data_IF_584206925185
#
_entry.id   IF_584206925185
#
_cell.length_a   1.000
_cell.length_b   1.000
_cell.length_c   1.000
_cell.angle_alpha   90.00
_cell.angle_beta   90.00
_cell.angle_gamma   90.00
#
_symmetry.space_group_name_H-M   'P 1'
#
loop_
_entity.id
_entity.type
_entity.pdbx_description
1 polymer ?
#
# COMPACT_ATOMS: atom_id res chain seq x y z
N UNK A 1 49.22 12.77 -9.53
CA UNK A 1 48.12 11.93 -10.25
C UNK A 1 46.78 11.88 -9.48
N UNK A 2 46.50 12.60 -9.30
CA UNK A 2 45.24 12.62 -7.98
C UNK A 2 43.85 12.68 -8.87
N UNK A 3 42.91 12.37 -9.18
CA UNK A 3 41.66 12.35 -9.65
C UNK A 3 40.66 12.94 -8.55
N UNK A 4 40.57 14.33 -8.43
CA UNK A 4 39.02 14.53 -7.79
C UNK A 4 37.81 14.16 -8.27
N UNK A 5 37.34 13.67 -7.45
CA UNK A 5 36.16 12.88 -7.24
C UNK A 5 35.14 14.34 -7.00
N UNK A 6 34.94 14.52 -8.31
CA UNK A 6 33.70 15.67 -8.03
C UNK A 6 32.42 15.08 -7.92
N UNK A 7 32.43 15.73 -6.42
CA UNK A 7 30.98 14.82 -5.75
C UNK A 7 30.13 16.16 -6.73
N UNK A 8 29.56 15.31 -7.48
CA UNK A 8 28.35 15.58 -8.42
C UNK A 8 27.30 16.47 -7.75
N UNK A 9 27.39 17.74 -8.00
CA UNK A 9 26.14 18.73 -7.05
C UNK A 9 24.67 18.52 -7.89
N UNK A 10 24.19 18.01 -6.24
CA UNK A 10 22.25 17.65 -6.64
C UNK A 10 21.67 19.11 -6.61
N UNK A 11 20.93 18.91 -7.83
CA UNK A 11 19.86 20.07 -8.00
C UNK A 11 19.11 20.33 -7.09
N UNK A 12 18.46 19.46 -6.35
CA UNK A 12 17.72 19.68 -5.24
C UNK A 12 18.40 19.52 -3.90
N UNK A 13 17.80 20.59 -3.24
CA UNK A 13 17.73 20.22 -1.25
C UNK A 13 17.44 19.23 -0.22
N UNK A 14 17.35 18.67 0.57
CA UNK A 14 16.90 18.68 1.72
C UNK A 14 15.82 19.33 2.51
N UNK A 15 16.35 20.60 2.25
CA UNK A 15 15.22 21.60 2.60
C UNK A 15 14.18 21.78 1.60
N UNK A 16 14.38 21.69 0.54
CA UNK A 16 12.98 21.36 -0.59
C UNK A 16 11.91 20.81 -0.36
N UNK A 17 13.04 19.17 -0.06
CA UNK A 17 12.48 17.87 0.23
C UNK A 17 11.23 17.94 1.62
N UNK A 18 11.74 18.71 2.63
CA UNK A 18 11.14 18.59 3.84
C UNK A 18 10.04 19.96 3.46
N UNK A 19 10.25 20.81 2.57
CA UNK A 19 9.12 21.78 2.39
C UNK A 19 8.18 20.83 2.11
N UNK A 20 8.61 19.89 0.99
CA UNK A 20 7.66 19.76 -0.18
C UNK A 20 6.16 18.79 1.42
N UNK A 21 6.84 17.99 1.40
CA UNK A 21 6.63 16.64 2.53
C UNK A 21 5.19 17.42 3.69
N UNK A 22 5.78 18.27 4.17
CA UNK A 22 5.78 19.62 5.30
C UNK A 22 4.58 20.15 4.56
N UNK A 23 3.98 20.52 3.40
CA UNK A 23 2.97 21.25 2.85
C UNK A 23 2.20 19.96 2.73
N UNK A 24 2.64 19.31 2.27
CA UNK A 24 1.33 17.84 2.27
C UNK A 24 0.93 17.15 3.21
N UNK A 25 1.44 17.83 4.41
CA UNK A 25 1.32 17.17 5.64
C UNK A 25 0.13 17.81 6.35
N UNK A 26 0.36 19.37 6.06
CA UNK A 26 -0.28 20.45 6.10
C UNK A 26 -2.09 20.03 5.22
N UNK A 27 -1.65 19.62 4.45
CA UNK A 27 -3.26 19.70 3.22
C UNK A 27 -3.67 17.90 3.22
N UNK A 28 -3.31 17.37 4.45
CA UNK A 28 -3.44 16.26 4.62
C UNK A 28 -3.61 15.18 3.24
N UNK A 29 -2.02 15.65 2.53
CA UNK A 29 -2.04 14.13 1.89
C UNK A 29 -0.76 13.43 1.73
N UNK A 30 -0.37 13.49 2.86
CA UNK A 30 0.84 13.23 3.90
C UNK A 30 -0.25 11.58 3.93
N UNK A 31 0.14 10.69 4.16
CA UNK A 31 0.12 9.52 4.81
C UNK A 31 -0.23 9.58 6.24
N UNK A 32 -1.64 8.91 6.49
CA UNK A 32 -1.30 9.39 8.01
C UNK A 32 -1.87 7.21 8.12
N UNK A 33 -0.85 7.09 8.97
CA UNK A 33 -0.84 5.43 9.28
C UNK A 33 -1.78 5.34 10.47
N UNK A 34 -2.57 6.31 11.29
CA UNK A 34 -3.27 5.81 12.34
C UNK A 34 -4.45 6.24 12.02
N UNK A 35 -4.83 6.41 10.37
CA UNK A 35 -6.32 7.13 9.90
C UNK A 35 -7.24 6.02 10.57
N UNK A 36 -8.17 6.77 11.46
CA UNK A 36 -9.40 5.81 11.74
C UNK A 36 -10.46 5.62 10.92
N UNK A 37 -10.46 5.33 9.83
CA UNK A 37 -10.79 4.96 8.61
C UNK A 37 -10.58 3.49 7.95
N UNK A 38 -9.56 3.74 8.45
CA UNK A 38 -8.39 2.71 7.67
C UNK A 38 -7.76 1.57 8.74
N UNK A 39 -8.03 0.50 8.50
CA UNK A 39 -7.69 -0.48 8.58
C UNK A 39 -5.87 -1.19 8.14
N UNK A 40 -4.97 -0.68 8.62
CA UNK A 40 -3.81 -1.13 7.58
C UNK A 40 -3.62 -2.64 7.66
N UNK A 41 -2.96 -2.37 6.99
CA UNK A 41 -2.61 -3.68 6.45
C UNK A 41 -1.03 -4.12 6.62
N UNK A 42 -0.72 -3.64 5.68
CA UNK A 42 0.92 -3.40 5.13
C UNK A 42 1.37 -1.74 4.68
N UNK A 43 3.13 -1.56 4.94
CA UNK A 43 3.14 -0.42 4.23
C UNK A 43 4.55 -0.37 3.78
N UNK A 44 4.78 -0.02 2.91
CA UNK A 44 6.46 0.06 2.55
C UNK A 44 6.52 1.69 1.79
N UNK A 45 8.09 1.93 1.93
CA UNK A 45 8.62 3.37 1.66
C UNK A 45 9.56 2.90 0.54
N UNK A 46 9.47 4.14 -0.83
CA UNK A 46 10.57 3.32 -1.72
C UNK A 46 11.54 4.63 -2.05
N UNK A 47 12.09 4.97 -2.22
CA UNK A 47 13.08 6.17 -2.16
C UNK A 47 14.14 5.75 -3.54
N UNK A 48 13.69 7.16 -4.09
CA UNK A 48 14.63 7.28 -5.99
C UNK A 48 15.15 8.43 -6.10
N UNK A 49 16.42 8.47 -6.58
CA UNK A 49 16.99 9.67 -7.32
C UNK A 49 18.28 9.47 -7.92
N UNK A 50 18.34 10.79 -9.07
CA UNK A 50 19.42 10.96 -9.22
C UNK A 50 20.63 12.08 -8.92
N UNK A 51 21.14 12.97 -9.78
CA UNK A 51 21.69 14.40 -9.64
C UNK A 51 20.45 15.42 -9.65
N UNK A 52 19.73 15.11 -10.31
CA UNK A 52 18.83 16.27 -10.89
C UNK A 52 16.77 15.85 -10.03
N UNK A 53 16.56 14.61 -10.25
CA UNK A 53 15.08 14.12 -9.88
C UNK A 53 15.51 13.24 -8.61
N UNK A 54 14.45 13.60 -8.07
CA UNK A 54 13.88 12.83 -6.89
C UNK A 54 12.61 12.34 -7.01
N UNK A 55 12.03 11.18 -6.16
CA UNK A 55 11.07 10.45 -5.68
C UNK A 55 11.08 9.98 -4.98
N UNK A 56 9.95 9.86 -3.42
CA UNK A 56 9.78 9.20 -2.61
C UNK A 56 8.52 8.46 -2.40
N UNK A 57 7.87 7.56 -2.79
CA UNK A 57 6.82 6.44 -2.38
C UNK A 57 6.59 5.94 -1.52
N UNK A 58 5.83 6.26 -0.70
CA UNK A 58 5.01 5.77 0.59
C UNK A 58 3.18 4.99 0.15
N UNK A 59 3.94 3.69 -0.28
CA UNK A 59 2.11 2.60 -0.27
C UNK A 59 1.76 2.38 0.45
N UNK A 60 0.66 2.35 1.46
CA UNK A 60 -0.48 2.08 2.48
C UNK A 60 -1.41 1.54 1.98
N UNK A 61 -1.30 0.05 2.44
CA UNK A 61 -2.42 -0.99 2.38
C UNK A 61 -3.16 -1.05 3.32
N UNK A 62 -4.41 -1.10 2.87
CA UNK A 62 -5.33 -0.99 3.97
C UNK A 62 -7.27 -1.05 3.26
N UNK A 63 -7.99 -1.84 4.68
CA UNK A 63 -9.31 -1.26 4.19
C UNK A 63 -9.85 -0.54 4.72
N UNK A 64 -10.76 0.06 3.72
CA UNK A 64 -11.38 1.31 4.40
C UNK A 64 -13.13 0.53 4.66
N UNK A 65 -13.74 0.80 5.85
CA UNK A 65 -14.56 0.31 6.63
C UNK A 65 -15.94 0.78 5.91
N UNK A 66 -16.15 2.55 5.11
CA UNK A 66 -17.18 3.37 4.96
C UNK A 66 -17.95 2.62 3.87
N UNK A 67 -17.14 1.95 2.71
CA UNK A 67 -17.60 1.32 1.81
C UNK A 67 -17.98 0.10 1.90
N UNK A 68 -16.90 -0.92 2.20
CA UNK A 68 -17.12 -2.47 2.42
C UNK A 68 -16.38 -2.65 0.87
N UNK A 69 -15.97 -4.05 1.12
CA UNK A 69 -16.10 -4.98 -0.65
C UNK A 69 -14.69 -4.63 -1.34
N UNK A 70 -14.69 -5.08 -2.19
CA UNK A 70 -12.85 -5.38 -2.68
C UNK A 70 -12.50 -3.40 -3.06
N UNK A 71 -13.69 -2.29 -3.65
CA UNK A 71 -13.34 -1.34 -3.82
C UNK A 71 -12.63 -0.72 -2.83
N UNK A 72 -12.83 -1.03 -1.36
CA UNK A 72 -12.19 -0.47 0.02
C UNK A 72 -10.42 -1.12 0.33
N UNK A 73 -10.36 -2.21 -0.45
CA UNK A 73 -9.27 -2.91 -0.40
C UNK A 73 -8.06 -2.22 -1.66
N UNK A 74 -7.24 -1.48 -1.16
CA UNK A 74 -6.58 -0.37 -2.06
C UNK A 74 -5.21 -0.62 -1.62
N UNK A 75 -3.92 -0.64 -2.14
CA UNK A 75 -2.39 0.20 -2.62
C UNK A 75 -2.30 1.25 -2.73
N UNK A 76 -2.51 2.47 -1.71
CA UNK A 76 -3.01 3.11 -1.70
C UNK A 76 -0.94 4.43 -1.80
N UNK A 77 -0.36 5.15 -2.97
CA UNK A 77 0.52 5.63 -3.02
C UNK A 77 0.29 6.88 -2.71
N UNK A 78 1.56 7.16 -1.99
CA UNK A 78 1.26 8.73 -1.76
C UNK A 78 2.96 8.94 -2.46
N UNK A 79 2.65 9.86 -3.18
CA UNK A 79 4.38 9.73 -4.09
C UNK A 79 4.46 11.64 -3.87
N UNK A 80 5.70 11.41 -4.04
CA UNK A 80 6.57 13.03 -3.78
C UNK A 80 7.48 13.16 -4.42
N UNK A 81 7.98 14.30 -5.18
CA UNK A 81 9.13 14.48 -6.27
C UNK A 81 8.97 15.57 -6.91
N UNK A 82 10.38 16.07 -7.77
CA UNK A 82 10.33 16.83 -8.72
C UNK A 82 10.14 16.45 -10.30
N UNK A 83 10.00 15.58 -10.09
CA UNK A 83 10.06 14.76 -11.41
C UNK A 83 8.44 13.77 -11.59
N UNK A 84 7.63 14.11 -10.94
CA UNK A 84 6.25 12.91 -10.92
C UNK A 84 5.12 13.84 -11.46
N UNK A 85 4.34 12.96 -12.59
CA UNK A 85 3.31 13.82 -13.02
C UNK A 85 2.04 13.88 -12.70
N UNK A 86 1.74 13.48 -11.58
CA UNK A 86 0.50 14.07 -10.38
C UNK A 86 1.45 15.24 -9.50
N UNK A 87 0.14 15.61 -8.95
CA UNK A 87 0.29 16.46 -7.27
C UNK A 87 0.96 15.88 -6.30
N UNK A 88 2.29 16.66 -5.40
CA UNK A 88 2.81 15.77 -4.43
C UNK A 88 1.76 15.25 -3.01
N UNK A 89 1.69 13.89 -2.79
CA UNK A 89 0.69 13.10 -1.88
C UNK A 89 0.06 12.15 -2.16
N UNK A 90 -1.17 12.60 -1.81
CA UNK A 90 -2.31 11.56 -2.56
C UNK A 90 -2.89 11.96 -3.67
N UNK A 91 -3.50 11.17 -4.52
CA UNK A 91 -4.24 11.78 -6.00
C UNK A 91 -5.43 10.18 -6.08
N UNK A 92 -6.33 10.29 -6.67
CA UNK A 92 -7.30 9.47 -6.73
C UNK A 92 -6.51 8.32 -8.03
N UNK A 93 -6.06 9.05 -8.86
CA UNK A 93 -5.41 8.14 -9.64
C UNK A 93 -4.17 7.24 -9.14
N UNK A 94 -3.97 7.13 -8.01
CA UNK A 94 -2.67 6.69 -6.84
C UNK A 94 -3.53 5.56 -6.17
N UNK A 95 -4.54 5.31 -6.64
CA UNK A 95 -5.54 3.89 -5.81
C UNK A 95 -4.70 2.70 -6.37
N UNK A 96 -4.34 2.16 -6.36
CA UNK A 96 -4.78 0.46 -6.47
C UNK A 96 -5.62 -0.47 -6.27
N UNK A 97 -6.69 -1.14 -7.23
CA UNK A 97 -7.30 -1.73 -6.40
C UNK A 97 -6.99 -3.42 -6.84
N UNK A 98 -6.45 -4.47 -5.98
CA UNK A 98 -5.82 -5.26 -6.45
C UNK A 98 -6.89 -6.32 -6.21
N UNK A 99 -7.88 -6.74 -5.64
CA UNK A 99 -8.69 -7.48 -5.07
C UNK A 99 -10.07 -7.93 -6.04
N UNK A 100 -10.68 -8.80 -6.49
CA UNK A 100 -11.66 -9.24 -6.78
C UNK A 100 -12.23 -10.47 -6.51
N UNK A 101 -13.73 -10.46 -7.20
CA UNK A 101 -14.50 -11.83 -7.20
C UNK A 101 -14.09 -12.70 -7.60
N UNK A 102 -14.09 -14.12 -7.36
CA UNK A 102 -14.25 -15.38 -8.08
C UNK A 102 -15.90 -15.43 -8.67
N UNK A 103 -15.76 -16.21 -9.93
CA UNK A 103 -17.28 -16.47 -10.60
C UNK A 103 -18.18 -16.75 -9.61
N UNK A 104 -17.49 -17.77 -8.75
CA UNK A 104 -18.82 -18.52 -8.12
C UNK A 104 -19.53 -17.97 -7.08
N UNK A 105 -18.95 -17.08 -5.80
CA UNK A 105 -19.36 -16.63 -4.72
C UNK A 105 -18.51 -14.80 -4.51
N UNK A 106 -19.63 -14.01 -4.03
CA UNK A 106 -19.15 -13.04 -3.35
C UNK A 106 -18.04 -13.17 -2.67
N UNK A 107 -17.01 -12.80 -2.50
CA UNK A 107 -15.56 -12.61 -1.55
C UNK A 107 -16.49 -12.54 -0.15
N UNK A 108 -17.14 -11.30 0.20
CA UNK A 108 -17.78 -10.52 1.45
C UNK A 108 -19.27 -11.03 1.05
N UNK A 109 -19.44 -11.26 3.00
CA UNK A 109 -20.92 -10.95 3.22
C UNK A 109 -21.54 -9.74 2.48
N UNK A 110 -23.13 -9.88 2.10
CA UNK A 110 -23.70 -9.06 1.32
C UNK A 110 -24.55 -8.02 2.16
N UNK A 111 -24.30 -7.72 3.27
CA UNK A 111 -25.08 -7.18 4.21
C UNK A 111 -24.29 -5.76 4.69
N UNK A 112 -22.77 -5.52 5.06
CA UNK A 112 -22.03 -4.58 5.19
C UNK A 112 -20.88 -4.94 4.06
N UNK A 113 -20.58 -6.43 3.52
CA UNK A 113 -19.07 -6.32 3.28
C UNK A 113 -17.64 -6.21 3.78
N UNK A 114 -18.15 -6.28 4.88
CA UNK A 114 -17.03 -5.74 5.86
C UNK A 114 -16.24 -7.44 6.67
N UNK A 115 -16.94 -8.73 6.08
CA UNK A 115 -16.54 -9.92 6.49
C UNK A 115 -16.52 -10.88 5.62
N UNK A 116 -15.86 -11.70 5.77
CA UNK A 116 -16.03 -13.14 4.60
C UNK A 116 -17.21 -13.52 4.65
N UNK A 117 -17.66 -13.64 3.04
CA UNK A 117 -18.56 -14.41 2.91
C UNK A 117 -18.38 -16.14 3.19
N UNK A 118 -18.92 -16.79 4.43
CA UNK A 118 -18.79 -18.40 4.77
C UNK A 118 -18.66 -18.95 3.48
N UNK A 119 -19.41 -18.83 2.10
CA UNK A 119 -19.40 -20.27 1.40
C UNK A 119 -18.44 -19.45 -0.23
N UNK A 120 -17.58 -18.61 0.58
CA UNK A 120 -16.60 -17.66 -0.58
C UNK A 120 -15.72 -19.06 -0.66
N UNK A 121 -14.84 -19.42 -1.36
CA UNK A 121 -13.87 -20.89 -1.15
C UNK A 121 -12.64 -19.65 -1.96
N UNK A 122 -12.64 -18.98 -3.00
CA UNK A 122 -11.45 -18.14 -3.83
C UNK A 122 -11.99 -16.95 -3.97
N UNK A 123 -10.79 -16.43 -3.74
CA UNK A 123 -11.13 -14.51 -4.59
C UNK A 123 -9.69 -14.41 -5.91
N UNK A 124 -9.92 -13.41 -6.47
CA UNK A 124 -8.41 -13.08 -7.16
C UNK A 124 -7.58 -11.99 -6.46
N UNK A 125 -6.57 -12.01 -6.38
CA UNK A 125 -5.50 -11.23 -6.29
C UNK A 125 -4.57 -10.94 -7.77
N UNK A 126 -5.02 -9.28 -7.99
CA UNK A 126 -4.13 -9.40 -9.23
C UNK A 126 -4.38 -10.46 -10.29
N UNK A 127 -5.74 -10.67 -10.05
CA UNK A 127 -6.47 -11.40 -11.23
C UNK A 127 -5.72 -12.78 -11.61
N UNK A 128 -4.95 -13.25 -10.25
CA UNK A 128 -4.55 -14.72 -9.53
C UNK A 128 -5.59 -15.18 -8.70
N UNK A 129 -5.88 -16.66 -8.74
CA UNK A 129 -6.90 -16.95 -8.01
C UNK A 129 -6.18 -17.57 -6.38
N UNK A 130 -7.10 -17.06 -5.31
CA UNK A 130 -6.41 -16.83 -3.95
C UNK A 130 -7.88 -18.11 -3.46
N UNK A 131 -6.82 -18.66 -2.67
CA UNK A 131 -8.13 -19.80 -1.86
C UNK A 131 -8.43 -18.64 -0.32
N UNK A 132 -9.16 -18.95 0.40
CA UNK A 132 -9.66 -18.04 0.89
C UNK A 132 -9.69 -18.59 2.09
N UNK A 133 -9.31 -18.55 3.61
CA UNK A 133 -8.83 -19.82 4.74
C UNK A 133 -10.15 -19.45 5.37
N UNK A 134 -11.10 -20.23 6.20
CA UNK A 134 -12.53 -19.60 7.20
C UNK A 134 -11.59 -20.51 8.60
N UNK A 135 -10.43 -20.91 8.24
CA UNK A 135 -10.07 -21.45 9.52
C UNK A 135 -9.60 -20.30 10.78
N UNK A 136 -10.32 -19.99 11.95
CA UNK A 136 -9.68 -19.76 12.72
C UNK A 136 -8.51 -19.60 13.16
N UNK A 137 -8.44 -20.63 13.88
CA UNK A 137 -6.90 -20.88 14.16
C UNK A 137 -5.62 -20.96 13.27
N UNK A 138 -5.70 -20.39 11.87
CA UNK A 138 -4.87 -19.77 11.30
C UNK A 138 -4.37 -18.13 11.57
N UNK A 139 -5.37 -17.75 11.44
CA UNK A 139 -5.26 -16.19 11.85
C UNK A 139 -4.78 -15.76 13.65
N UNK A 140 -5.28 -17.13 14.51
CA UNK A 140 -4.81 -16.60 15.98
C UNK A 140 -3.53 -17.44 15.92
N UNK A 141 -2.61 -17.91 15.17
CA UNK A 141 -1.66 -18.78 15.14
C UNK A 141 -0.61 -17.38 14.70
N UNK A 142 -0.93 -16.26 13.91
CA UNK A 142 0.05 -15.29 13.63
C UNK A 142 0.31 -14.45 14.38
N UNK A 143 -1.14 -14.44 15.41
CA UNK A 143 -1.09 -13.67 16.54
C UNK A 143 -1.95 -12.44 15.84
N UNK A 144 -3.22 -12.57 14.83
CA UNK A 144 -3.67 -11.55 14.57
C UNK A 144 -4.71 -11.57 15.42
N UNK A 145 -5.72 -10.78 16.03
CA UNK A 145 -6.57 -10.99 17.37
C UNK A 145 -7.69 -10.88 16.30
N UNK A 146 -8.95 -11.59 16.42
CA UNK A 146 -10.58 -11.90 16.24
C UNK A 146 -11.45 -11.10 16.63
N UNK A 147 -11.94 -9.98 16.26
CA UNK A 147 -13.28 -9.20 16.50
C UNK A 147 -14.26 -9.88 16.99
N UNK A 148 -14.57 -10.97 15.90
CA UNK A 148 -16.00 -11.64 16.12
C UNK A 148 -15.73 -12.99 16.05
N UNK A 149 -16.68 -13.58 17.01
CA UNK A 149 -16.58 -15.09 17.10
C UNK A 149 -16.24 -16.21 16.01
N UNK A 150 -17.85 -15.70 15.18
CA UNK A 150 -18.23 -16.01 14.03
C UNK A 150 -18.11 -15.43 12.36
N UNK A 151 -17.21 -14.59 12.53
CA UNK A 151 -16.34 -13.78 11.42
C UNK A 151 -15.19 -13.94 11.08
N UNK A 152 -15.01 -13.45 10.28
CA UNK A 152 -13.62 -12.96 9.55
C UNK A 152 -13.84 -11.70 8.91
N UNK A 153 -13.10 -10.59 9.64
CA UNK A 153 -13.28 -9.40 9.09
C UNK A 153 -12.24 -8.73 8.05
N UNK A 154 -12.31 -8.38 6.38
CA UNK A 154 -11.76 -8.06 5.68
C UNK A 154 -10.49 -7.78 6.12
N UNK A 155 -9.92 -7.01 7.20
CA UNK A 155 -8.84 -6.83 7.69
C UNK A 155 -8.41 -7.51 8.33
N UNK A 156 -8.60 -8.49 8.94
CA UNK A 156 -7.94 -10.02 9.53
C UNK A 156 -7.85 -10.75 8.50
N UNK A 157 -8.95 -10.98 7.30
CA UNK A 157 -8.49 -11.97 6.64
C UNK A 157 -6.74 -10.98 5.67
N UNK A 158 -6.71 -9.99 5.09
CA UNK A 158 -6.17 -9.39 4.68
C UNK A 158 -4.45 -9.37 5.19
N UNK A 159 -4.71 -9.17 6.65
CA UNK A 159 -3.39 -9.46 7.26
C UNK A 159 -2.79 -10.93 7.40
N UNK A 160 -4.04 -11.85 7.37
CA UNK A 160 -3.74 -13.24 7.29
C UNK A 160 -2.64 -13.52 6.40
N UNK A 161 -2.94 -12.71 4.85
CA UNK A 161 -2.66 -13.04 3.55
C UNK A 161 -0.77 -11.95 4.00
N UNK A 162 -0.72 -11.10 4.30
CA UNK A 162 0.33 -10.54 3.95
C UNK A 162 1.65 -10.61 4.15
N UNK A 163 2.41 -12.04 5.34
CA UNK A 163 3.02 -12.78 5.32
C UNK A 163 3.49 -13.65 4.25
N UNK A 164 2.85 -13.89 3.29
CA UNK A 164 3.13 -14.64 1.80
C UNK A 164 2.82 -14.16 1.00
N UNK A 165 2.08 -13.22 0.54
CA UNK A 165 1.46 -12.29 -0.31
C UNK A 165 1.63 -11.00 -0.62
N UNK A 166 3.10 -9.94 0.63
CA UNK A 166 3.24 -8.52 0.50
C UNK A 166 3.55 -8.43 -0.89
N UNK A 167 4.14 -9.18 -2.09
CA UNK A 167 4.89 -8.67 -2.87
C UNK A 167 3.84 -8.77 -4.26
N UNK A 168 2.65 -9.46 -3.65
CA UNK A 168 1.44 -9.22 -4.76
C UNK A 168 0.63 -7.59 -4.41
N UNK A 169 0.55 -7.60 -3.14
CA UNK A 169 -0.39 -6.25 -2.47
C UNK A 169 0.46 -5.46 -2.47
N UNK A 170 1.80 -5.08 -3.17
CA UNK A 170 2.48 -3.91 -2.89
C UNK A 170 2.39 -3.62 -4.93
N UNK A 171 3.13 -1.90 -5.22
CA UNK A 171 2.79 -1.67 -6.28
C UNK A 171 4.04 -2.69 -7.56
N UNK A 172 3.81 -3.00 -8.66
CA UNK A 172 4.40 -3.94 -9.31
C UNK A 172 5.19 -2.60 -9.90
N UNK A 173 6.82 -3.08 -10.41
CA UNK A 173 7.33 -1.83 -11.06
C UNK A 173 6.81 -0.93 -12.12
N UNK A 174 5.80 -2.06 -13.09
CA UNK A 174 4.85 -0.87 -14.13
C UNK A 174 3.82 -0.15 -13.42
N UNK A 175 3.93 -0.45 -12.19
CA UNK A 175 2.89 0.67 -11.96
C UNK A 175 3.31 2.07 -11.10
N UNK A 176 4.85 1.45 -11.03
CA UNK A 176 5.64 2.44 -10.15
C UNK A 176 6.14 3.63 -11.74
N UNK A 177 6.50 2.70 -12.65
CA UNK A 177 6.78 3.37 -13.60
C UNK A 177 5.55 4.46 -14.13
N UNK A 178 4.74 3.81 -14.19
CA UNK A 178 3.19 5.04 -14.65
C UNK A 178 3.36 6.12 -13.95
N UNK A 179 3.98 6.72 -13.20
CA UNK A 179 4.05 7.27 -12.29
C UNK A 179 5.29 8.38 -11.70
N UNK A 180 6.41 7.61 -11.77
CA UNK A 180 7.92 8.41 -11.89
C UNK A 180 8.79 7.86 -13.00
N UNK A 181 9.92 8.90 -13.72
CA UNK A 181 10.45 7.86 -14.59
C UNK A 181 11.20 6.95 -14.68
N UNK A 182 11.17 5.60 -15.43
CA UNK A 182 11.62 4.47 -15.57
C UNK A 182 13.39 3.83 -15.29
N UNK A 183 13.61 5.13 -15.69
CA UNK A 183 15.67 5.08 -15.51
C UNK A 183 15.27 5.63 -13.83
N UNK A 184 14.97 6.30 -13.39
CA UNK A 184 15.24 6.88 -11.84
C UNK A 184 15.97 5.42 -11.41
N UNK A 185 17.05 5.64 -10.42
CA UNK A 185 17.45 4.64 -9.34
C UNK A 185 16.75 4.31 -8.71
N UNK A 186 16.36 3.32 -7.86
CA UNK A 186 15.80 2.98 -6.81
C UNK A 186 16.98 3.32 -5.41
N UNK A 187 17.45 4.36 -4.49
CA UNK A 187 18.46 4.08 -3.73
C UNK A 187 18.02 3.40 -2.44
N UNK A 188 16.92 3.34 -1.83
CA UNK A 188 16.11 2.74 -0.62
C UNK A 188 15.07 2.09 -0.62
N UNK A 189 14.61 1.42 0.25
CA UNK A 189 13.18 0.42 0.29
C UNK A 189 13.44 0.25 1.49
N UNK A 190 12.58 0.52 2.30
CA UNK A 190 11.74 -0.05 3.93
C UNK A 190 10.70 -0.66 3.55
N UNK A 191 10.32 -1.83 3.71
CA UNK A 191 9.01 -2.98 4.37
C UNK A 191 8.47 -3.04 5.10
N UNK A 192 9.46 -2.48 6.57
CA UNK A 192 9.41 -3.12 8.20
C UNK A 192 8.96 -1.32 8.64
N UNK A 193 7.64 -1.05 8.03
CA UNK A 193 7.12 -0.12 9.08
C UNK A 193 5.80 -0.96 9.97
N UNK A 194 6.02 -0.95 11.08
CA UNK A 194 5.12 -1.74 11.62
C UNK A 194 4.35 -0.76 12.70
N UNK A 195 3.35 -0.32 12.35
CA UNK A 195 2.16 0.18 13.45
C UNK A 195 1.99 -1.11 14.65
N UNK A 196 2.78 -0.87 15.82
CA UNK A 196 2.36 -1.89 16.48
C UNK A 196 0.90 -1.90 16.92
N UNK A 197 0.35 -2.99 16.87
CA UNK A 197 -1.68 -2.93 17.16
C UNK A 197 -1.46 -4.54 18.02
#
# INVERSE_FOLDING_TARGET
>A
MTIFGFKKKQEYSAKEILKQLDKCAEDFTFPMLDNGYVYPIHSKMSAYRDEKRWALIIEVIGFNYRGGGHDEISNCLHIFGNCIDTKPGTDNENFLYITDNNTENSTFDEEYLESLNPQAKTMLLRGKELIINHNREFYLNKGIELEEKDKIFVWEFMRGLEPEYNNELEATEQEISERIPSDLPKIMELTEWKTEY
#
